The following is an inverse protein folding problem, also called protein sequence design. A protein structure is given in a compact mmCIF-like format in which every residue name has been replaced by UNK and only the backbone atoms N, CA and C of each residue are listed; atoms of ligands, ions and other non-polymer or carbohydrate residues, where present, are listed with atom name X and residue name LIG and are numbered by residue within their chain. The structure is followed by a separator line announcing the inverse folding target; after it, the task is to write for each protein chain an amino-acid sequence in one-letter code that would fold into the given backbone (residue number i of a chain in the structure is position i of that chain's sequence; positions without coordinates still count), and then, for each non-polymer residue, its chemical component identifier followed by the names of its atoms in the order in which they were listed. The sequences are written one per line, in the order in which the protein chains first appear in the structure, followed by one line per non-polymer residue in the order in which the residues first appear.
data_IF_644378775924
#
_entry.id   IF_644378775924
#
_cell.length_a   1.000
_cell.length_b   1.000
_cell.length_c   1.000
_cell.angle_alpha   90.00
_cell.angle_beta   90.00
_cell.angle_gamma   90.00
#
_symmetry.space_group_name_H-M   'P 1'
#
loop_
_entity.id
_entity.type
_entity.pdbx_description
1 polymer ?
#
# COMPACT_ATOMS: atom_id res chain seq x y z
N UNK A 1 -5.36 33.00 -17.42
CA UNK A 1 -4.65 31.87 -17.44
C UNK A 1 -2.96 32.23 -16.88
N UNK A 2 -2.68 33.24 -16.95
CA UNK A 2 -0.99 33.24 -16.50
C UNK A 2 -0.67 32.27 -15.27
N UNK A 3 -1.31 32.95 -14.14
CA UNK A 3 -0.89 31.81 -13.01
C UNK A 3 -0.61 30.60 -13.16
N UNK A 4 -1.63 30.06 -13.82
CA UNK A 4 -1.78 28.30 -14.14
C UNK A 4 -0.30 27.63 -14.64
N UNK A 5 -0.22 28.59 -15.74
CA UNK A 5 1.23 28.39 -16.15
C UNK A 5 2.54 28.26 -15.42
N UNK A 6 2.62 29.33 -14.26
CA UNK A 6 3.44 29.27 -13.39
C UNK A 6 3.29 28.62 -12.56
N UNK A 7 2.88 27.81 -12.11
CA UNK A 7 2.40 27.07 -10.72
C UNK A 7 3.47 25.43 -12.33
N UNK A 8 2.68 25.24 -13.37
CA UNK A 8 3.17 23.98 -13.77
C UNK A 8 4.67 23.92 -14.43
N UNK A 9 5.09 25.23 -14.19
CA UNK A 9 6.54 25.31 -14.43
C UNK A 9 7.56 25.10 -13.12
N UNK A 10 6.64 25.57 -11.84
CA UNK A 10 6.80 25.39 -10.60
C UNK A 10 7.79 23.61 -10.36
N UNK A 11 7.02 22.82 -10.73
CA UNK A 11 6.63 21.19 -10.32
C UNK A 11 8.10 20.82 -11.57
N UNK A 12 9.25 20.07 -11.26
CA UNK A 12 9.83 19.21 -12.44
C UNK A 12 8.74 18.82 -12.99
N UNK A 13 9.52 18.68 -14.35
CA UNK A 13 8.44 18.29 -15.74
C UNK A 13 8.32 16.58 -15.43
N UNK A 14 7.22 16.51 -15.76
CA UNK A 14 6.51 14.80 -15.47
C UNK A 14 7.66 14.15 -16.19
N UNK A 15 8.50 12.87 -15.94
CA UNK A 15 8.98 11.94 -16.20
C UNK A 15 7.91 10.83 -17.12
N UNK A 16 8.47 9.87 -18.27
CA UNK A 16 7.47 8.92 -18.35
C UNK A 16 8.37 8.00 -19.00
N UNK A 17 7.91 6.36 -19.35
CA UNK A 17 9.01 5.39 -20.28
C UNK A 17 9.79 5.09 -19.26
N UNK A 18 10.60 4.99 -20.09
CA UNK A 18 13.15 4.85 -19.32
C UNK A 18 13.45 6.08 -19.01
N UNK A 19 12.97 7.31 -18.82
CA UNK A 19 13.37 8.23 -18.36
C UNK A 19 12.57 7.56 -17.17
N UNK A 20 11.47 7.50 -16.96
CA UNK A 20 10.67 7.35 -15.36
C UNK A 20 11.78 6.16 -14.33
N UNK A 21 12.15 5.43 -15.35
CA UNK A 21 12.12 3.64 -14.81
C UNK A 21 13.73 4.23 -13.69
N UNK A 22 14.47 4.98 -14.93
CA UNK A 22 15.54 5.51 -14.62
C UNK A 22 15.46 6.32 -13.32
N UNK A 23 15.05 6.57 -13.29
CA UNK A 23 14.77 8.23 -12.75
C UNK A 23 14.18 7.52 -11.04
N UNK A 24 13.51 6.42 -11.41
CA UNK A 24 13.02 6.33 -9.73
C UNK A 24 13.96 4.81 -9.42
N UNK A 25 14.93 4.19 -10.47
CA UNK A 25 15.42 3.38 -9.80
C UNK A 25 16.72 3.71 -9.05
N UNK A 26 16.99 2.87 -7.57
CA UNK A 26 17.65 3.29 -7.02
C UNK A 26 18.72 1.67 -6.56
N UNK A 27 20.18 2.02 -7.08
CA UNK A 27 21.15 1.05 -6.82
C UNK A 27 22.51 1.43 -6.03
N UNK A 28 22.96 1.00 -4.59
CA UNK A 28 24.01 1.45 -4.28
C UNK A 28 25.24 1.14 -4.80
N UNK A 29 25.74 2.26 -4.64
CA UNK A 29 27.66 1.85 -4.88
C UNK A 29 28.15 0.59 -4.61
N UNK A 30 28.12 -0.52 -5.28
CA UNK A 30 28.52 -1.62 -5.19
C UNK A 30 30.64 -1.43 -5.31
N UNK A 31 31.23 -2.37 -5.26
CA UNK A 31 32.79 -2.41 -5.27
C UNK A 31 33.33 -3.83 -4.67
N UNK A 32 33.32 -4.98 -5.74
CA UNK A 32 33.62 -6.21 -5.47
C UNK A 32 34.72 -6.49 -4.92
N UNK A 33 35.54 -5.61 -4.45
CA UNK A 33 36.69 -5.30 -3.16
C UNK A 33 36.21 -5.79 -2.43
N UNK A 34 35.02 -4.97 -1.69
CA UNK A 34 34.51 -5.54 -0.48
C UNK A 34 34.00 -7.07 0.03
N UNK A 35 34.35 -7.52 -0.70
CA UNK A 35 33.92 -9.07 -0.52
C UNK A 35 35.74 -10.09 0.26
N UNK A 36 36.67 -8.89 0.07
CA UNK A 36 38.10 -9.52 0.45
C UNK A 36 38.25 -8.90 2.00
N UNK A 37 37.20 -7.60 2.28
CA UNK A 37 37.05 -6.93 3.54
C UNK A 37 36.79 -7.53 5.09
N UNK A 38 37.10 -7.26 5.55
CA UNK A 38 37.04 -7.66 7.18
C UNK A 38 35.41 -8.22 7.59
N UNK A 39 34.91 -9.05 8.17
CA UNK A 39 33.64 -10.01 8.34
C UNK A 39 32.98 -8.83 8.92
N UNK A 40 33.01 -7.33 9.97
CA UNK A 40 32.27 -6.78 10.32
C UNK A 40 32.07 -5.61 9.09
N UNK A 41 32.99 -5.08 8.80
CA UNK A 41 32.76 -4.34 7.36
C UNK A 41 31.73 -5.08 6.04
N UNK A 42 31.70 -6.38 5.98
CA UNK A 42 30.88 -7.07 5.55
C UNK A 42 29.77 -7.21 5.49
N UNK A 43 29.18 -7.73 6.66
CA UNK A 43 28.63 -7.96 7.39
C UNK A 43 27.87 -6.10 7.66
N UNK A 44 28.37 -4.76 7.91
CA UNK A 44 27.49 -3.65 7.51
C UNK A 44 26.79 -3.25 6.80
N UNK A 45 28.17 -4.18 5.67
CA UNK A 45 27.59 -3.79 3.71
C UNK A 45 26.06 -4.38 3.17
N UNK A 46 25.95 -5.45 4.16
CA UNK A 46 24.82 -6.11 3.92
C UNK A 46 23.65 -5.33 4.02
N UNK A 47 23.85 -4.34 4.82
CA UNK A 47 22.38 -3.41 5.04
C UNK A 47 22.23 -2.88 3.55
N UNK A 48 22.82 -2.60 2.72
CA UNK A 48 22.48 -1.84 1.16
C UNK A 48 21.70 -2.76 0.47
N UNK A 49 21.81 -4.10 0.39
CA UNK A 49 20.58 -4.67 -0.04
C UNK A 49 19.20 -4.40 0.17
N UNK A 50 19.18 -3.51 1.31
CA UNK A 50 17.13 -2.86 1.54
C UNK A 50 17.22 -1.52 1.03
N UNK A 51 18.57 -1.10 0.30
CA UNK A 51 18.67 0.40 -0.35
C UNK A 51 18.24 -0.03 -1.34
N UNK A 52 18.15 -1.01 -2.43
CA UNK A 52 18.43 -1.64 -3.49
C UNK A 52 17.04 -1.55 -3.90
N UNK A 53 16.03 -0.86 -4.94
CA UNK A 53 15.00 -0.43 -5.34
C UNK A 53 14.95 -0.68 -7.10
N UNK A 54 14.48 -1.73 -7.64
CA UNK A 54 13.43 -1.66 -9.08
C UNK A 54 12.73 -1.15 -9.07
N UNK A 55 12.47 -0.45 -9.80
CA UNK A 55 11.11 -0.10 -10.44
C UNK A 55 10.12 -1.12 -10.98
N UNK A 56 8.87 -0.59 -10.22
CA UNK A 56 8.26 -1.75 -11.39
C UNK A 56 7.07 -0.98 -12.07
N UNK A 57 6.03 -1.91 -12.66
CA UNK A 57 4.67 -0.87 -13.27
C UNK A 57 3.90 -0.53 -11.97
N UNK A 58 3.88 -1.09 -10.90
CA UNK A 58 3.72 -0.29 -9.80
C UNK A 58 4.27 0.97 -9.42
N UNK A 59 5.19 0.93 -9.47
CA UNK A 59 5.99 2.41 -9.23
C UNK A 59 5.97 3.67 -9.91
N UNK A 60 5.60 3.25 -11.35
CA UNK A 60 5.20 3.80 -12.65
C UNK A 60 3.83 4.52 -12.37
N UNK A 61 3.06 3.49 -12.50
CA UNK A 61 1.49 4.08 -12.07
C UNK A 61 1.34 4.91 -10.85
N UNK A 62 1.85 4.59 -9.62
CA UNK A 62 1.87 5.39 -8.30
C UNK A 62 2.21 6.66 -8.56
N UNK A 63 3.43 6.71 -9.21
CA UNK A 63 4.28 8.15 -9.71
C UNK A 63 3.17 8.78 -10.25
N UNK A 64 3.12 8.64 -11.65
CA UNK A 64 1.93 9.28 -12.37
C UNK A 64 0.52 9.80 -11.66
N UNK A 65 0.04 8.28 -10.66
CA UNK A 65 -1.14 9.42 -10.25
C UNK A 65 -0.92 9.98 -9.16
N UNK A 66 0.19 10.22 -8.87
CA UNK A 66 0.24 10.77 -7.53
C UNK A 66 0.54 12.31 -8.30
N UNK A 67 1.69 12.60 -9.13
CA UNK A 67 2.04 13.36 -9.93
C UNK A 67 0.62 14.45 -10.03
N UNK A 68 -0.23 14.02 -10.92
CA UNK A 68 -1.33 14.37 -11.32
C UNK A 68 -2.37 14.77 -10.32
N UNK A 69 -2.23 13.98 -9.55
CA UNK A 69 -3.62 14.35 -8.10
C UNK A 69 -2.58 15.84 -7.44
N UNK A 70 -1.54 15.63 -7.42
CA UNK A 70 -0.91 17.21 -6.42
C UNK A 70 -0.91 18.08 -7.86
N UNK A 71 -0.59 18.31 -9.32
CA UNK A 71 -0.87 19.10 -10.44
C UNK A 71 -2.22 19.62 -10.19
N UNK A 72 -3.68 18.82 -9.94
CA UNK A 72 -4.56 19.29 -10.04
C UNK A 72 -5.27 19.66 -8.70
N UNK A 73 -4.28 19.84 -7.40
CA UNK A 73 -4.95 20.01 -6.49
C UNK A 73 -4.15 21.61 -6.03
N UNK A 74 -2.80 21.60 -6.98
CA UNK A 74 -2.34 23.03 -7.22
C UNK A 74 -3.02 23.76 -8.23
N UNK A 75 -3.57 23.39 -8.75
CA UNK A 75 -4.53 23.99 -10.08
C UNK A 75 -5.84 24.74 -9.20
N UNK A 76 -6.38 23.90 -8.50
CA UNK A 76 -7.56 24.45 -7.64
C UNK A 76 -7.14 25.19 -6.55
N UNK A 77 -6.00 25.79 -5.79
CA UNK A 77 -5.46 26.16 -4.87
C UNK A 77 -5.83 27.92 -5.33
N UNK A 78 -4.81 27.87 -6.78
CA UNK A 78 -4.91 29.44 -7.45
C UNK A 78 -6.32 29.69 -8.16
N UNK A 79 -7.05 29.11 -8.26
CA UNK A 79 -8.68 29.69 -8.22
C UNK A 79 -9.25 30.26 -7.62
N UNK A 80 -10.08 31.72 -8.28
CA UNK A 80 -11.24 32.53 -7.89
C UNK A 80 -11.54 31.36 -6.59
N UNK A 81 -11.99 30.41 -6.92
CA UNK A 81 -12.94 29.69 -5.92
C UNK A 81 -12.48 29.14 -4.75
N UNK A 82 -10.77 29.20 -4.78
CA UNK A 82 -10.17 29.00 -3.61
C UNK A 82 -9.84 29.93 -2.70
N UNK A 83 -9.80 31.44 -3.61
CA UNK A 83 -9.76 32.42 -2.53
C UNK A 83 -11.34 32.59 -1.81
N UNK A 84 -11.88 32.56 -2.64
CA UNK A 84 -13.16 32.57 -1.86
C UNK A 84 -13.64 31.37 -0.93
N UNK A 85 -13.35 30.14 -1.22
CA UNK A 85 -13.05 29.61 0.18
C UNK A 85 -12.17 29.45 1.04
N UNK A 86 -10.94 30.16 0.92
CA UNK A 86 -10.24 30.69 1.88
C UNK A 86 -11.01 31.75 2.94
N UNK A 87 -11.76 32.43 2.08
CA UNK A 87 -12.36 33.62 3.19
C UNK A 87 -13.66 33.24 3.61
N UNK A 88 -14.49 32.10 3.03
CA UNK A 88 -15.25 31.89 4.22
C UNK A 88 -14.98 31.25 4.87
N UNK A 89 -13.76 29.94 4.81
CA UNK A 89 -13.68 28.82 6.07
C UNK A 89 -12.58 30.20 7.45
N UNK A 90 -12.49 31.17 6.75
CA UNK A 90 -11.99 32.61 7.82
C UNK A 90 -13.08 32.78 8.18
N UNK A 91 -13.78 33.31 8.08
CA UNK A 91 -15.34 33.36 8.93
C UNK A 91 -15.91 32.48 9.72
N UNK A 92 -15.81 31.18 9.15
CA UNK A 92 -16.66 29.89 9.34
C UNK A 92 -15.37 29.77 10.90
N UNK A 93 -14.31 29.58 10.85
CA UNK A 93 -13.29 29.43 12.16
C UNK A 93 -13.85 30.40 12.84
N UNK A 94 -13.93 31.83 12.43
CA UNK A 94 -13.96 33.06 13.26
C UNK A 94 -15.46 32.99 14.00
N UNK A 95 -16.31 32.52 13.14
CA UNK A 95 -17.81 32.39 13.69
C UNK A 95 -18.49 31.16 14.08
N UNK A 96 -17.39 29.89 13.93
CA UNK A 96 -18.57 28.55 14.18
C UNK A 96 -19.34 28.19 13.11
N UNK A 97 -19.14 28.86 11.62
CA UNK A 97 -20.05 28.47 10.84
C UNK A 97 -19.34 28.19 9.75
N UNK A 98 -19.69 26.23 9.69
CA UNK A 98 -18.97 25.99 8.66
C UNK A 98 -19.95 25.66 7.26
N UNK A 99 -19.59 26.42 6.41
CA UNK A 99 -20.16 26.73 4.83
C UNK A 99 -19.19 26.65 3.82
N UNK A 100 -19.10 25.66 3.23
CA UNK A 100 -18.21 25.51 1.38
C UNK A 100 -18.10 24.46 1.50
N UNK A 101 -18.50 24.36 -0.23
CA UNK A 101 -18.02 22.43 -1.16
C UNK A 101 -17.28 23.19 -1.50
N UNK A 102 -15.47 22.88 -1.67
CA UNK A 102 -15.09 22.76 -2.89
C UNK A 102 -15.06 21.42 -3.64
N UNK A 103 -15.86 21.63 -4.83
CA UNK A 103 -15.97 20.24 -5.70
C UNK A 103 -14.95 19.63 -5.96
N UNK A 104 -15.05 17.94 -5.88
CA UNK A 104 -14.52 17.14 -6.56
C UNK A 104 -12.61 17.32 -5.98
N UNK A 105 -12.56 16.56 -5.07
CA UNK A 105 -11.01 15.84 -5.01
C UNK A 105 -10.61 14.86 -5.77
N UNK A 106 -9.01 14.52 -6.36
CA UNK A 106 -8.75 13.42 -6.76
C UNK A 106 -8.10 12.35 -5.77
N UNK A 107 -8.76 12.32 -4.26
CA UNK A 107 -8.44 11.47 -3.98
C UNK A 107 -8.18 9.74 -4.23
N UNK A 108 -7.56 9.47 -4.05
CA UNK A 108 -7.30 7.72 -4.37
C UNK A 108 -6.63 6.60 -3.31
N UNK A 109 -6.61 5.32 -3.64
CA UNK A 109 -6.24 4.50 -2.45
C UNK A 109 -5.10 3.74 -3.04
N UNK A 110 -3.91 3.17 -2.58
CA UNK A 110 -3.38 2.19 -3.09
C UNK A 110 -3.27 1.12 -1.82
N UNK A 111 -3.72 -0.02 -2.61
CA UNK A 111 -3.93 -1.27 -2.00
C UNK A 111 -3.22 -2.20 -2.23
N UNK A 112 -2.01 -2.86 -1.57
CA UNK A 112 -1.76 -3.79 -1.63
C UNK A 112 -0.74 -5.14 -0.63
N UNK A 113 -0.58 -6.58 -0.80
CA UNK A 113 0.32 -7.08 0.17
C UNK A 113 1.04 -6.19 1.36
N UNK A 114 1.30 -6.53 2.37
CA UNK A 114 2.59 -6.03 2.94
C UNK A 114 3.97 -6.62 2.31
N UNK A 115 4.92 -5.68 2.22
CA UNK A 115 6.04 -5.78 1.66
C UNK A 115 6.26 -6.09 -0.02
N UNK A 116 5.45 -5.42 -0.50
CA UNK A 116 5.40 -5.37 -1.79
C UNK A 116 5.86 -4.01 -2.37
N UNK A 117 6.65 -3.43 -1.57
CA UNK A 117 7.03 -1.95 -1.82
C UNK A 117 6.90 -0.79 -1.66
N UNK A 118 5.26 -0.90 -1.63
CA UNK A 118 4.25 0.59 -1.75
C UNK A 118 4.83 1.73 -1.43
N UNK A 119 4.98 1.64 0.81
CA UNK A 119 5.76 2.89 1.02
C UNK A 119 6.82 3.10 0.31
N UNK A 120 8.05 2.36 -0.18
CA UNK A 120 9.07 2.75 -0.93
C UNK A 120 9.02 3.42 -2.83
N UNK A 121 7.73 3.15 -3.21
CA UNK A 121 7.18 3.36 -4.28
C UNK A 121 6.78 4.61 -4.33
N UNK A 122 5.98 4.98 -2.94
CA UNK A 122 5.48 6.20 -2.65
C UNK A 122 6.81 7.08 -2.22
N UNK A 123 7.65 6.76 -1.65
CA UNK A 123 8.86 7.74 -0.96
C UNK A 123 9.42 8.36 -2.21
N UNK A 124 9.99 7.33 -3.17
CA UNK A 124 10.90 7.41 -4.45
C UNK A 124 9.94 8.80 -5.36
N UNK A 125 8.30 8.54 -5.62
CA UNK A 125 7.86 9.34 -6.25
C UNK A 125 7.75 10.39 -5.62
N UNK A 126 7.66 10.40 -4.65
CA UNK A 126 7.07 12.31 -3.67
C UNK A 126 9.04 13.15 -3.96
N UNK A 127 10.05 11.80 -3.86
CA UNK A 127 11.65 12.76 -3.88
C UNK A 127 11.51 12.85 -5.84
N UNK A 128 11.04 12.23 -6.48
CA UNK A 128 11.03 13.09 -8.13
C UNK A 128 9.76 13.95 -8.23
N UNK A 129 8.93 13.69 -7.79
CA UNK A 129 7.90 15.00 -7.78
C UNK A 129 8.34 16.44 -7.21
N UNK A 130 8.61 16.31 -6.11
CA UNK A 130 9.07 17.62 -5.31
C UNK A 130 10.35 17.96 -4.66
N UNK A 131 11.31 16.61 -5.64
CA UNK A 131 12.86 17.49 -5.28
C UNK A 131 13.01 18.15 -4.03
N UNK A 132 12.24 17.51 -2.91
CA UNK A 132 12.12 17.83 -1.45
C UNK A 132 11.92 19.24 -1.52
N UNK A 133 11.36 20.08 -2.34
CA UNK A 133 11.35 21.66 -2.19
C UNK A 133 9.93 21.86 -1.50
N UNK A 134 10.06 23.36 -0.90
CA UNK A 134 8.34 23.80 -0.64
C UNK A 134 8.93 24.79 -1.78
N UNK A 135 7.28 25.03 -2.26
CA UNK A 135 6.97 25.77 -3.15
C UNK A 135 6.64 27.33 -2.69
N UNK A 136 7.54 28.60 -3.01
CA UNK A 136 6.99 29.59 -2.40
C UNK A 136 6.56 30.41 -3.97
N UNK A 137 5.07 30.88 -3.48
CA UNK A 137 4.30 31.60 -3.89
C UNK A 137 3.83 33.00 -3.69
N UNK A 138 4.58 34.05 -4.31
CA UNK A 138 5.17 35.39 -4.12
C UNK A 138 3.73 36.76 -4.03
N UNK A 139 2.19 35.99 -4.58
CA UNK A 139 1.34 37.04 -4.62
C UNK A 139 0.00 36.18 -4.41
N UNK A 140 -0.84 36.27 -3.34
CA UNK A 140 -0.49 36.07 -1.89
C UNK A 140 0.49 35.23 -1.69
N UNK A 141 1.86 35.99 -0.82
CA UNK A 141 2.93 34.71 -0.21
C UNK A 141 2.60 34.04 0.50
N UNK A 142 2.48 32.91 -0.06
CA UNK A 142 2.45 31.47 0.63
C UNK A 142 3.41 30.34 0.14
N UNK A 143 3.73 29.51 1.37
CA UNK A 143 4.77 28.42 1.45
C UNK A 143 3.92 27.26 1.03
N UNK A 144 4.09 26.34 0.20
CA UNK A 144 3.72 25.16 -0.24
C UNK A 144 4.04 24.43 -0.18
N UNK A 145 3.64 23.11 0.33
CA UNK A 145 4.37 21.54 0.39
C UNK A 145 3.97 20.63 -0.67
N UNK A 146 4.38 20.34 -1.24
CA UNK A 146 3.94 20.00 -2.40
C UNK A 146 3.29 18.32 -1.95
N UNK A 147 4.17 17.92 -1.00
CA UNK A 147 3.40 16.07 -0.57
C UNK A 147 3.48 15.85 0.67
N UNK A 148 2.67 16.09 1.72
CA UNK A 148 3.07 15.16 3.29
C UNK A 148 2.51 13.85 3.08
N UNK A 149 3.44 13.28 4.11
CA UNK A 149 3.06 11.79 3.93
C UNK A 149 3.26 11.50 5.72
N UNK A 150 2.12 10.79 6.11
CA UNK A 150 1.56 10.93 7.47
C UNK A 150 1.47 9.37 7.93
N UNK A 151 1.55 8.79 8.66
CA UNK A 151 0.83 7.53 8.95
C UNK A 151 -0.29 7.18 9.96
N UNK A 152 -0.91 6.48 9.92
CA UNK A 152 -2.41 6.18 10.39
C UNK A 152 -2.45 5.90 11.61
N UNK A 153 -2.50 6.87 12.88
CA UNK A 153 -2.22 6.37 13.78
C UNK A 153 -2.99 4.87 14.63
N UNK A 154 -1.95 3.99 15.41
CA UNK A 154 -2.59 2.63 15.59
C UNK A 154 -4.07 2.37 16.25
N UNK A 155 -4.21 3.62 17.17
CA UNK A 155 -5.67 3.99 18.00
C UNK A 155 -6.48 4.37 16.82
N UNK A 156 -6.03 4.84 15.48
CA UNK A 156 -7.18 5.54 14.73
C UNK A 156 -7.74 6.88 14.95
N UNK A 157 -6.73 7.50 16.24
CA UNK A 157 -7.11 8.82 16.63
C UNK A 157 -7.43 9.65 15.45
N UNK A 158 -8.67 10.76 15.88
CA UNK A 158 -8.65 11.34 14.76
C UNK A 158 -7.79 12.92 15.20
N UNK A 159 -7.68 13.05 16.46
CA UNK A 159 -6.66 14.10 16.90
C UNK A 159 -5.75 13.56 16.65
N UNK A 160 -5.05 12.65 17.07
CA UNK A 160 -3.61 12.18 17.00
C UNK A 160 -2.89 12.71 15.45
N UNK A 161 -4.27 11.99 14.34
CA UNK A 161 -3.76 12.06 12.83
C UNK A 161 -3.95 13.83 12.82
N UNK A 162 -4.46 14.75 13.17
CA UNK A 162 -4.77 16.24 12.61
C UNK A 162 -3.26 16.85 13.47
N UNK A 163 -3.00 16.26 14.27
CA UNK A 163 -1.81 16.99 15.37
C UNK A 163 -0.39 16.38 14.49
N UNK A 164 -0.77 15.23 13.69
CA UNK A 164 0.82 14.52 13.13
C UNK A 164 0.62 15.42 11.94
N UNK A 165 -0.34 15.75 11.02
CA UNK A 165 -0.22 16.78 10.17
C UNK A 165 0.16 18.21 10.61
N UNK A 166 -0.32 18.66 11.67
CA UNK A 166 0.10 20.17 11.84
C UNK A 166 1.69 19.95 12.14
N UNK A 167 2.13 18.78 12.99
CA UNK A 167 3.38 18.85 13.30
C UNK A 167 3.83 18.45 11.99
N UNK A 168 4.07 18.15 10.87
CA UNK A 168 4.87 17.71 9.63
C UNK A 168 4.85 19.17 8.89
N UNK A 169 3.56 20.54 8.72
CA UNK A 169 3.90 21.40 8.22
C UNK A 169 4.94 22.29 9.35
N UNK A 170 4.55 22.01 10.55
CA UNK A 170 5.57 23.08 10.66
C UNK A 170 6.82 22.76 11.14
N UNK A 171 7.49 21.17 10.60
CA UNK A 171 8.75 20.91 10.67
C UNK A 171 9.33 21.25 9.26
N UNK A 172 8.23 21.28 7.74
CA UNK A 172 8.47 21.90 6.32
C UNK A 172 8.35 23.51 6.13
N UNK A 173 7.64 24.44 7.14
CA UNK A 173 7.48 25.53 6.39
C UNK A 173 8.30 26.79 8.17
N UNK A 174 8.20 26.02 8.87
CA UNK A 174 9.23 26.52 10.44
C UNK A 174 7.96 27.55 10.61
N UNK A 175 6.82 26.39 11.26
CA UNK A 175 5.50 27.70 11.51
C UNK A 175 4.77 27.21 12.80
N UNK A 176 3.88 27.68 13.72
CA UNK A 176 3.63 26.99 14.79
C UNK A 176 2.46 26.45 15.49
N UNK A 177 1.49 25.98 13.95
CA UNK A 177 0.23 25.61 14.17
C UNK A 177 0.33 24.57 15.16
N UNK A 178 1.07 23.42 15.27
CA UNK A 178 1.01 22.22 16.15
C UNK A 178 0.95 22.89 17.65
N UNK A 179 1.90 23.93 18.06
CA UNK A 179 2.27 24.47 19.32
C UNK A 179 1.03 24.78 19.82
N UNK A 180 0.31 26.22 18.77
CA UNK A 180 -0.68 26.61 18.89
C UNK A 180 -1.92 25.67 19.50
N UNK A 181 -2.28 24.36 18.59
CA UNK A 181 -3.54 23.59 18.84
C UNK A 181 -3.08 23.33 20.28
N UNK A 182 -1.82 22.84 20.72
CA UNK A 182 -1.50 22.11 21.57
C UNK A 182 -2.32 23.12 22.94
N UNK A 183 -2.08 24.46 23.06
CA UNK A 183 -1.63 25.73 24.17
C UNK A 183 -2.75 25.97 24.45
N UNK A 184 -3.81 25.99 22.99
CA UNK A 184 -5.33 26.24 23.17
C UNK A 184 -6.76 25.24 23.11
N UNK A 185 -5.80 24.02 23.90
CA UNK A 185 -6.85 22.70 24.46
C UNK A 185 -7.85 22.80 23.40
N UNK A 186 -7.51 22.77 22.25
CA UNK A 186 -8.77 22.65 20.56
C UNK A 186 -9.64 21.35 21.18
N UNK A 187 -10.85 21.20 20.52
CA UNK A 187 -11.56 20.41 20.82
C UNK A 187 -11.39 19.51 19.51
N UNK A 188 -11.81 18.25 18.91
CA UNK A 188 -11.74 17.54 18.15
C UNK A 188 -12.22 18.58 16.67
N UNK A 189 -13.63 19.19 16.45
CA UNK A 189 -14.06 19.81 15.62
C UNK A 189 -13.31 21.34 15.22
N UNK A 190 -12.97 21.67 16.03
CA UNK A 190 -11.99 22.92 16.01
C UNK A 190 -10.69 22.87 15.37
N UNK A 191 -10.08 21.45 15.78
CA UNK A 191 -8.73 20.93 14.98
C UNK A 191 -9.02 20.81 13.53
N UNK A 192 -10.30 19.99 13.09
CA UNK A 192 -10.64 19.57 11.76
C UNK A 192 -10.77 20.79 10.93
N UNK A 193 -10.82 22.25 11.57
CA UNK A 193 -11.15 23.29 11.39
C UNK A 193 -10.02 24.40 10.97
N UNK A 194 -9.17 24.05 11.36
CA UNK A 194 -7.76 24.59 11.99
C UNK A 194 -7.10 23.70 11.03
N UNK A 195 -7.07 22.64 10.98
CA UNK A 195 -6.24 21.67 9.70
C UNK A 195 -6.56 21.79 8.38
N UNK A 196 -7.77 21.77 8.37
CA UNK A 196 -8.32 22.35 6.73
C UNK A 196 -7.68 23.32 6.31
N UNK A 197 -8.13 24.56 7.09
CA UNK A 197 -7.52 25.76 6.53
C UNK A 197 -5.96 25.76 6.57
N UNK A 198 -5.77 25.13 7.22
CA UNK A 198 -4.12 24.85 6.70
C UNK A 198 -3.63 24.03 5.97
N UNK A 199 -4.58 22.80 5.81
CA UNK A 199 -4.34 22.14 3.97
C UNK A 199 -4.79 22.69 3.12
N UNK A 200 -5.75 23.57 3.25
CA UNK A 200 -6.23 24.98 2.07
C UNK A 200 -4.68 25.50 1.42
N UNK A 201 -3.95 25.71 2.73
CA UNK A 201 -3.14 26.97 2.07
C UNK A 201 -2.06 26.36 1.51
N UNK A 202 -1.22 25.42 2.48
CA UNK A 202 -0.02 24.89 2.33
C UNK A 202 0.07 23.57 1.80
N UNK A 203 -0.68 22.46 2.07
CA UNK A 203 -0.24 21.17 1.47
C UNK A 203 -1.09 20.91 -0.12
N UNK A 204 -0.23 20.41 -0.29
CA UNK A 204 -0.35 19.94 -2.15
C UNK A 204 -1.31 18.89 -2.37
N UNK A 205 -0.94 17.87 -1.71
CA UNK A 205 -1.35 16.21 -1.83
C UNK A 205 -0.65 15.80 -0.32
N UNK A 206 -1.81 14.97 0.21
CA UNK A 206 -1.38 14.54 1.56
C UNK A 206 -1.54 13.16 1.64
N UNK A 207 -1.12 11.85 2.14
CA UNK A 207 -0.63 10.62 1.94
C UNK A 207 -0.96 10.46 3.35
N UNK A 208 -1.95 9.59 3.30
CA UNK A 208 -1.57 8.69 4.81
C UNK A 208 -1.92 7.31 4.72
N UNK A 209 -0.29 6.68 4.75
CA UNK A 209 0.02 5.56 5.08
C UNK A 209 -0.83 4.80 6.24
N UNK A 210 -0.39 3.05 6.10
CA UNK A 210 -0.92 2.30 7.01
C UNK A 210 -2.68 2.46 7.75
N UNK A 211 -3.50 2.74 6.60
CA UNK A 211 -4.77 3.14 6.67
C UNK A 211 -5.57 1.75 7.19
N UNK A 212 -4.95 0.69 7.32
CA UNK A 212 -5.99 -0.47 7.96
C UNK A 212 -5.36 -0.56 9.36
N UNK A 213 -4.87 -0.04 10.21
CA UNK A 213 -5.43 0.81 11.35
C UNK A 213 -6.53 1.01 11.76
N UNK A 214 -7.19 2.08 10.56
CA UNK A 214 -8.71 1.70 10.74
C UNK A 214 -9.85 0.91 10.99
N UNK A 215 -9.50 -0.70 10.28
CA UNK A 215 -10.49 -1.28 10.53
C UNK A 215 -10.35 -2.19 11.71
N UNK A 216 -9.21 -2.58 12.84
CA UNK A 216 -9.26 -2.68 13.48
C UNK A 216 -9.73 -2.02 14.94
N UNK A 217 -10.03 -0.54 14.50
CA UNK A 217 -10.22 0.52 16.09
C UNK A 217 -11.68 0.92 15.75
N UNK A 218 -12.27 1.04 17.28
CA UNK A 218 -13.42 1.40 17.16
C UNK A 218 -13.68 3.36 16.92
N UNK A 219 -12.32 3.66 16.83
CA UNK A 219 -12.47 5.02 16.44
C UNK A 219 -12.62 5.12 14.22
N UNK A 220 -12.26 4.11 14.31
CA UNK A 220 -11.89 3.75 12.41
C UNK A 220 -13.35 4.68 11.94
N UNK A 221 -14.21 4.74 11.41
CA UNK A 221 -15.59 5.37 11.36
C UNK A 221 -15.28 6.53 11.51
N UNK A 222 -14.72 7.65 12.64
CA UNK A 222 -14.67 8.20 12.58
C UNK A 222 -14.10 9.14 12.15
N UNK A 223 -12.31 8.62 11.98
CA UNK A 223 -11.15 9.00 11.58
C UNK A 223 -11.65 9.08 9.81
N UNK A 224 -11.77 8.29 9.01
CA UNK A 224 -12.98 8.18 7.55
C UNK A 224 -14.04 9.48 7.47
N UNK A 225 -14.76 9.50 8.48
CA UNK A 225 -15.73 10.92 8.19
C UNK A 225 -14.85 12.31 8.20
N UNK A 226 -14.09 11.99 9.35
CA UNK A 226 -13.02 13.62 9.50
C UNK A 226 -11.94 13.34 7.88
N UNK A 227 -11.55 12.53 7.57
CA UNK A 227 -11.03 12.48 6.13
C UNK A 227 -11.46 13.18 5.01
N UNK A 228 -12.95 12.72 5.17
CA UNK A 228 -14.21 13.01 4.09
C UNK A 228 -14.42 14.24 4.73
N UNK A 229 -14.46 14.99 5.62
CA UNK A 229 -14.85 16.85 5.92
C UNK A 229 -13.13 17.11 5.68
N UNK A 230 -11.91 16.55 5.84
CA UNK A 230 -11.38 17.46 5.75
C UNK A 230 -11.15 17.57 3.84
N UNK A 231 -11.41 16.85 3.39
CA UNK A 231 -11.28 16.82 1.35
C UNK A 231 -12.61 17.76 1.19
N UNK A 232 -13.73 17.62 1.90
CA UNK A 232 -14.77 18.79 1.47
C UNK A 232 -14.28 19.95 1.84
N UNK A 233 -13.51 19.92 2.88
CA UNK A 233 -13.31 21.52 3.42
C UNK A 233 -12.30 22.61 2.52
N UNK A 234 -10.92 21.60 2.59
CA UNK A 234 -10.11 21.98 1.79
C UNK A 234 -9.39 21.44 0.57
N UNK A 235 -10.44 20.92 -0.60
CA UNK A 235 -10.03 20.55 -1.49
C UNK A 235 -8.95 19.84 -1.87
N UNK A 236 -7.87 19.46 -0.89
CA UNK A 236 -6.75 19.15 -1.17
C UNK A 236 -7.07 16.95 -1.83
N UNK A 237 -6.11 16.90 -2.54
CA UNK A 237 -6.31 15.15 -2.83
C UNK A 237 -5.51 14.93 -1.61
N UNK A 238 -6.19 13.50 -1.39
CA UNK A 238 -5.54 12.37 -0.02
C UNK A 238 -5.30 11.05 -0.96
N UNK A 239 -3.90 10.64 -1.06
CA UNK A 239 -3.62 9.23 -1.34
C UNK A 239 -3.79 8.45 0.66
N UNK A 240 -4.73 7.61 0.00
CA UNK A 240 -4.59 6.87 1.40
C UNK A 240 -4.25 5.36 1.11
N UNK A 241 -2.89 4.66 1.65
CA UNK A 241 -2.29 3.76 1.57
C UNK A 241 -2.59 2.59 2.56
N UNK A 242 -2.73 1.33 2.20
CA UNK A 242 -2.98 0.23 3.05
C UNK A 242 -2.84 -1.16 1.89
N UNK A 243 -3.10 -1.70 3.40
CA UNK A 243 -3.46 -3.39 3.02
C UNK A 243 -4.79 -3.97 2.39
N UNK A 244 -4.95 -5.27 2.08
CA UNK A 244 -6.07 -5.78 1.54
C UNK A 244 -7.74 -5.31 2.19
N UNK A 245 -6.85 -5.55 3.62
CA UNK A 245 -8.13 -5.69 4.58
C UNK A 245 -8.89 -4.51 4.19
N UNK A 246 -7.83 -3.21 4.15
CA UNK A 246 -8.54 -1.69 4.35
C UNK A 246 -9.61 -1.26 3.28
N UNK A 247 -9.61 -2.64 1.92
CA UNK A 247 -10.81 -2.33 0.92
C UNK A 247 -12.29 -2.63 1.77
N UNK A 248 -12.49 -3.48 2.54
CA UNK A 248 -13.82 -3.63 2.98
C UNK A 248 -14.17 -2.38 3.60
N UNK A 249 -13.65 -1.97 4.19
CA UNK A 249 -13.59 -0.63 4.71
C UNK A 249 -14.03 0.18 3.78
N UNK A 250 -12.97 1.09 2.95
CA UNK A 250 -13.82 1.64 1.77
C UNK A 250 -14.77 1.61 0.95
N UNK A 251 -15.06 0.30 0.64
CA UNK A 251 -16.43 -0.46 -0.01
C UNK A 251 -17.59 0.42 1.39
N UNK A 252 -17.48 0.14 2.36
CA UNK A 252 -18.69 0.26 3.32
C UNK A 252 -18.62 1.94 3.51
N UNK A 253 -17.69 2.98 3.27
CA UNK A 253 -17.59 4.30 3.19
C UNK A 253 -17.71 4.80 1.56
N UNK A 254 -18.95 4.41 1.49
CA UNK A 254 -19.66 4.56 -0.07
C UNK A 254 -18.96 6.08 -0.22
N UNK A 255 -18.85 7.18 0.20
CA UNK A 255 -18.54 8.51 0.15
C UNK A 255 -17.36 8.45 -0.57
N UNK A 256 -16.60 7.86 -0.18
CA UNK A 256 -14.97 7.88 -0.03
C UNK A 256 -14.88 7.10 -1.63
N UNK A 257 -15.30 6.07 -1.43
CA UNK A 257 -15.50 4.88 -2.74
C UNK A 257 -15.87 6.01 -4.02
N UNK A 258 -16.72 6.92 -3.68
CA UNK A 258 -17.19 7.64 -5.55
C UNK A 258 -16.07 8.35 -5.44
N UNK A 259 -14.79 8.57 -4.58
CA UNK A 259 -14.04 9.66 -4.92
C UNK A 259 -13.10 9.41 -5.00
N UNK A 260 -12.29 7.90 -5.33
CA UNK A 260 -11.00 7.49 -4.27
C UNK A 260 -10.88 6.61 -6.01
N UNK A 261 -10.45 6.55 -6.73
CA UNK A 261 -9.84 5.15 -7.60
C UNK A 261 -8.89 4.60 -7.19
N UNK A 262 -9.00 3.23 -6.73
CA UNK A 262 -8.58 2.38 -6.34
C UNK A 262 -7.44 1.57 -7.16
N UNK A 263 -6.10 1.83 -6.64
CA UNK A 263 -4.92 1.37 -7.04
C UNK A 263 -4.71 0.04 -6.37
N UNK A 264 -4.61 -1.28 -7.14
CA UNK A 264 -4.59 -2.59 -6.25
C UNK A 264 -3.34 -3.42 -6.83
N UNK A 265 -2.47 -3.71 -6.09
CA UNK A 265 -1.61 -4.85 -6.40
C UNK A 265 -1.41 -5.58 -5.60
N UNK A 266 -0.96 -6.76 -6.27
CA UNK A 266 -0.55 -8.08 -5.82
C UNK A 266 1.00 -8.08 -5.40
N UNK A 267 1.28 -9.43 -5.04
CA UNK A 267 2.83 -9.46 -4.79
C UNK A 267 3.45 -9.93 -6.66
N UNK A 268 4.27 -9.76 -6.50
CA UNK A 268 4.74 -10.12 -8.10
C UNK A 268 5.00 -10.95 -8.43
N UNK A 269 4.30 -11.28 -9.61
CA UNK A 269 4.16 -12.37 -10.72
C UNK A 269 5.19 -13.29 -10.74
N UNK A 270 5.66 -14.24 -11.11
CA UNK A 270 6.97 -15.51 -11.87
C UNK A 270 7.39 -14.79 -13.02
N UNK A 271 8.03 -14.01 -13.81
CA UNK A 271 8.03 -13.10 -15.22
C UNK A 271 9.77 -12.72 -15.26
N UNK A 272 9.25 -12.05 -16.32
CA UNK A 272 10.91 -11.35 -16.70
C UNK A 272 11.07 -9.94 -15.51
N UNK A 273 9.92 -9.25 -14.94
CA UNK A 273 9.95 -8.07 -13.41
C UNK A 273 10.44 -8.38 -12.37
N UNK A 274 10.34 -10.28 -12.02
CA UNK A 274 10.85 -10.44 -10.78
C UNK A 274 12.07 -11.55 -11.30
N UNK A 275 12.26 -11.91 -12.55
CA UNK A 275 13.82 -12.70 -13.17
C UNK A 275 14.93 -10.97 -12.66
N UNK A 276 14.81 -10.06 -13.24
CA UNK A 276 15.16 -8.57 -13.13
C UNK A 276 15.46 -8.36 -11.45
N UNK A 277 14.63 -8.32 -10.81
CA UNK A 277 14.59 -8.10 -9.91
C UNK A 277 15.65 -8.81 -8.75
N UNK A 278 15.39 -10.26 -8.85
CA UNK A 278 15.96 -11.04 -8.18
C UNK A 278 17.43 -11.27 -8.68
N UNK A 279 17.82 -10.80 -9.77
CA UNK A 279 19.06 -11.14 -10.45
C UNK A 279 20.08 -9.81 -10.19
N UNK A 280 19.44 -8.67 -10.03
CA UNK A 280 19.82 -7.28 -9.38
C UNK A 280 20.33 -7.30 -7.71
N UNK A 281 19.08 -7.76 -7.36
CA UNK A 281 19.43 -8.12 -5.62
C UNK A 281 20.70 -9.38 -5.73
N UNK A 282 20.51 -10.16 -6.36
CA UNK A 282 21.38 -11.45 -6.09
C UNK A 282 22.69 -10.92 -6.45
N UNK A 283 22.94 -9.90 -7.12
CA UNK A 283 24.50 -9.60 -8.04
C UNK A 283 25.29 -8.46 -6.97
N UNK A 284 24.45 -8.30 -5.95
CA UNK A 284 25.55 -7.48 -4.50
C UNK A 284 25.99 -8.68 -3.80
N UNK A 285 26.47 -9.12 -3.95
CA UNK A 285 27.57 -10.17 -2.92
C UNK A 285 28.24 -9.86 -1.88
N UNK A 286 28.25 -9.57 -0.72
CA UNK A 286 29.20 -9.86 0.27
C UNK A 286 30.40 -10.98 0.90
N UNK A 287 29.70 -12.21 0.51
CA UNK A 287 30.46 -12.84 0.38
C UNK A 287 31.67 -13.38 -0.40
N UNK A 288 33.02 -13.83 -0.30
CA UNK A 288 33.97 -14.51 -0.76
C UNK A 288 33.99 -15.15 -2.31
N UNK A 289 33.14 -15.91 -2.47
CA UNK A 289 33.05 -17.07 -3.68
C UNK A 289 31.98 -16.27 -4.05
N UNK A 290 32.28 -15.75 -5.23
CA UNK A 290 30.78 -15.01 -6.37
C UNK A 290 29.97 -15.98 -6.77
N UNK A 291 29.17 -16.26 -6.41
CA UNK A 291 28.02 -17.14 -7.05
C UNK A 291 27.18 -16.48 -8.50
N UNK A 292 26.78 -17.21 -9.52
CA UNK A 292 25.33 -16.68 -10.51
C UNK A 292 24.04 -17.18 -9.76
N UNK A 293 23.59 -16.32 -10.28
CA UNK A 293 21.77 -16.85 -10.28
C UNK A 293 21.46 -17.71 -10.88
N UNK A 294 21.12 -18.99 -10.69
CA UNK A 294 20.42 -20.08 -11.52
C UNK A 294 19.12 -20.20 -11.54
N UNK A 295 18.70 -20.20 -12.94
CA UNK A 295 17.19 -20.83 -12.72
C UNK A 295 16.56 -21.32 -11.68
N UNK A 296 16.97 -22.44 -11.04
CA UNK A 296 16.86 -23.24 -9.86
C UNK A 296 17.02 -22.67 -8.62
N UNK A 297 17.44 -21.68 -8.52
CA UNK A 297 17.82 -20.68 -7.24
C UNK A 297 16.70 -19.57 -7.55
N UNK A 298 16.08 -19.37 -8.62
CA UNK A 298 15.00 -18.15 -9.09
C UNK A 298 13.38 -18.99 -8.97
N UNK A 299 13.56 -20.03 -9.60
CA UNK A 299 12.42 -21.04 -9.00
C UNK A 299 12.25 -20.96 -7.21
N UNK A 300 13.04 -21.54 -7.16
CA UNK A 300 13.57 -21.58 -5.56
C UNK A 300 12.96 -20.55 -4.91
N UNK A 301 13.20 -19.76 -5.23
CA UNK A 301 13.24 -17.82 -4.53
C UNK A 301 11.97 -17.59 -4.38
N UNK A 302 10.96 -18.36 -5.81
CA UNK A 302 9.49 -17.46 -6.01
C UNK A 302 8.64 -18.59 -5.03
N UNK A 303 8.97 -19.74 -5.19
CA UNK A 303 8.13 -20.78 -4.57
C UNK A 303 8.54 -20.53 -2.72
N UNK A 304 9.63 -20.11 -2.25
CA UNK A 304 9.58 -19.54 -1.06
C UNK A 304 9.56 -18.16 -0.41
N UNK A 305 9.37 -17.03 -1.59
CA UNK A 305 8.65 -16.08 -1.33
C UNK A 305 7.08 -15.17 -1.70
N UNK A 306 6.72 -16.39 -2.62
CA UNK A 306 5.08 -16.28 -3.01
C UNK A 306 5.70 -14.80 -3.85
N UNK A 307 7.01 -14.43 -4.73
CA UNK A 307 6.81 -13.12 -5.50
C UNK A 307 6.40 -11.47 -4.21
N UNK A 308 7.05 -12.01 -3.19
CA UNK A 308 7.18 -10.89 -2.11
C UNK A 308 8.62 -10.33 -2.20
N UNK A 309 8.23 -9.34 -2.62
CA UNK A 309 10.42 -8.69 -2.69
C UNK A 309 10.76 -8.21 -1.56
N UNK A 310 10.17 -7.63 -0.33
CA UNK A 310 10.58 -7.74 0.79
C UNK A 310 11.04 -8.94 1.40
N UNK A 311 10.68 -10.30 1.24
CA UNK A 311 10.96 -11.45 1.33
C UNK A 311 12.23 -12.38 0.78
N UNK A 312 12.53 -11.48 -0.11
CA UNK A 312 13.40 -11.63 -1.07
C UNK A 312 14.79 -11.34 -0.89
N UNK A 313 14.74 -9.95 -0.44
CA UNK A 313 15.63 -9.37 -0.45
C UNK A 313 16.21 -9.86 1.56
N UNK A 314 15.30 -9.67 2.18
CA UNK A 314 15.38 -10.34 3.63
C UNK A 314 16.27 -11.77 3.88
N UNK A 315 15.99 -12.18 2.66
CA UNK A 315 16.02 -14.18 2.69
C UNK A 315 17.49 -14.03 1.88
N UNK A 316 17.68 -12.86 0.49
CA UNK A 316 19.53 -12.84 0.38
C UNK A 316 20.42 -12.59 1.39
N UNK A 317 20.02 -11.29 2.01
CA UNK A 317 20.81 -10.63 3.25
C UNK A 317 20.54 -11.77 4.13
N UNK A 318 20.00 -12.39 4.80
CA UNK A 318 20.28 -13.28 6.03
C UNK A 318 21.26 -14.75 5.24
N UNK A 319 21.10 -15.10 4.26
CA UNK A 319 21.68 -16.07 3.78
C UNK A 319 23.28 -15.85 3.66
N UNK A 320 23.65 -14.46 2.88
CA UNK A 320 24.94 -13.98 3.32
C UNK A 320 25.28 -13.68 4.36
N UNK A 321 24.60 -13.43 5.19
CA UNK A 321 24.77 -13.28 7.17
C UNK A 321 25.43 -14.21 7.46
N UNK A 322 24.71 -15.41 7.21
CA UNK A 322 24.47 -17.10 7.76
C UNK A 322 26.11 -17.40 7.36
N UNK A 323 26.30 -17.37 5.35
CA UNK A 323 27.33 -17.63 4.78
C UNK A 323 28.94 -17.04 5.52
N UNK A 324 28.51 -15.51 5.74
CA UNK A 324 30.08 -14.97 6.03
C UNK A 324 30.29 -15.40 7.30
N UNK A 325 29.01 -15.83 8.59
CA UNK A 325 29.88 -16.34 9.67
C UNK A 325 29.69 -17.26 10.15
N UNK A 326 29.31 -18.40 9.13
CA UNK A 326 29.72 -19.75 9.42
C UNK A 326 30.74 -20.11 8.38
N UNK A 327 31.51 -18.82 8.01
CA UNK A 327 32.86 -19.56 6.95
C UNK A 327 32.92 -20.27 6.15
N UNK A 328 31.40 -20.52 5.34
CA UNK A 328 30.91 -20.70 4.05
C UNK A 328 31.57 -19.75 2.93
N UNK A 329 31.20 -19.01 2.94
CA UNK A 329 31.65 -18.07 2.21
C UNK A 329 30.77 -18.20 0.65
N UNK A 330 29.93 -18.41 0.69
CA UNK A 330 29.60 -18.72 -0.85
C UNK A 330 27.59 -18.55 -0.40
N UNK A 331 27.13 -18.06 -1.78
CA UNK A 331 25.76 -17.82 -1.60
C UNK A 331 25.18 -18.76 -2.66
N UNK A 332 24.64 -20.13 -2.06
CA UNK A 332 23.73 -20.57 -2.75
C UNK A 332 22.51 -21.12 -1.98
N UNK A 333 22.21 -22.38 -2.66
CA UNK A 333 20.57 -23.09 -2.49
C UNK A 333 20.95 -23.72 -0.79
N UNK A 334 21.51 -24.12 -0.75
CA UNK A 334 22.27 -24.93 0.88
C UNK A 334 21.67 -24.12 1.69
N UNK A 335 22.49 -22.45 1.52
CA UNK A 335 22.43 -21.44 2.24
C UNK A 335 21.13 -20.73 2.23
N UNK A 336 20.76 -20.12 1.35
CA UNK A 336 19.25 -20.18 1.16
C UNK A 336 17.98 -20.62 2.15
N UNK A 337 18.37 -22.17 1.66
CA UNK A 337 17.20 -22.80 2.60
C UNK A 337 17.58 -22.82 4.33
N UNK A 338 18.84 -22.82 4.42
CA UNK A 338 19.56 -22.53 5.96
C UNK A 338 18.84 -21.26 6.31
N UNK A 339 19.08 -19.93 5.52
CA UNK A 339 18.48 -18.98 6.04
C UNK A 339 16.61 -19.38 6.24
N UNK A 340 16.18 -19.93 5.09
CA UNK A 340 14.55 -19.95 5.11
C UNK A 340 14.29 -20.31 6.19
N UNK A 341 14.59 -21.16 6.56
CA UNK A 341 14.66 -22.07 7.55
C UNK A 341 14.54 -21.78 9.50
N UNK A 342 15.70 -21.09 9.19
CA UNK A 342 16.30 -20.58 10.89
C UNK A 342 15.47 -19.45 10.82
N UNK A 343 15.62 -18.31 10.05
CA UNK A 343 15.02 -16.67 10.03
C UNK A 343 13.85 -16.90 9.68
N UNK A 344 13.04 -17.46 8.76
CA UNK A 344 11.81 -17.22 8.20
C UNK A 344 10.71 -18.04 8.76
N UNK A 345 11.10 -19.02 9.27
CA UNK A 345 9.78 -20.12 10.37
C UNK A 345 8.85 -19.72 10.40
N UNK A 346 8.90 -17.99 10.94
CA UNK A 346 7.43 -17.45 11.25
C UNK A 346 6.28 -17.15 10.47
N UNK A 347 7.18 -16.73 9.05
CA UNK A 347 6.20 -16.43 7.94
C UNK A 347 5.78 -17.32 6.89
N UNK A 348 5.99 -19.19 7.46
CA UNK A 348 5.69 -19.84 6.69
C UNK A 348 4.33 -20.27 6.44
N UNK A 349 3.91 -19.80 7.52
CA UNK A 349 2.09 -20.24 7.40
C UNK A 349 1.49 -18.67 6.41
N UNK A 350 2.33 -18.40 6.37
CA UNK A 350 1.71 -16.64 5.94
C UNK A 350 2.22 -16.60 4.21
N UNK A 351 3.40 -17.48 3.60
CA UNK A 351 3.69 -17.74 2.16
C UNK A 351 2.84 -18.76 1.86
N UNK A 352 2.34 -20.11 2.37
CA UNK A 352 2.03 -21.02 1.64
C UNK A 352 0.75 -21.08 1.12
N UNK A 353 0.12 -19.76 1.47
CA UNK A 353 -1.89 -20.11 1.53
C UNK A 353 -2.05 -20.32 0.13
N UNK A 354 -1.16 -19.92 -1.27
CA UNK A 354 -1.86 -20.21 -2.40
C UNK A 354 -1.35 -21.29 -3.23
N UNK A 355 -0.15 -22.25 -3.04
CA UNK A 355 0.22 -22.96 -3.65
C UNK A 355 -0.80 -24.57 -3.69
N UNK A 356 -1.80 -24.62 -3.02
CA UNK A 356 -2.58 -26.25 -2.84
C UNK A 356 -3.62 -26.07 -4.06
N UNK A 357 -3.53 -25.19 -4.85
CA UNK A 357 -4.52 -25.48 -6.24
C UNK A 357 -4.21 -25.54 -7.70
N UNK A 358 -2.80 -26.39 -7.58
CA UNK A 358 -1.93 -26.75 -8.74
C UNK A 358 -0.88 -27.89 -9.12
N UNK A 359 -1.39 -29.02 -8.30
CA UNK A 359 -0.68 -30.40 -8.50
C UNK A 359 -1.39 -31.36 -8.23
N UNK A 360 -2.78 -31.42 -8.90
CA UNK A 360 -3.59 -32.65 -8.82
C UNK A 360 -3.24 -33.49 -10.30
N UNK A 361 -2.10 -34.49 -10.25
CA UNK A 361 -2.10 -35.30 -11.45
C UNK A 361 -3.59 -35.94 -11.43
N UNK A 362 -4.65 -36.38 -12.55
CA UNK A 362 -5.45 -37.70 -12.14
C UNK A 362 -5.35 -38.90 -11.74
N UNK A 363 -5.34 -39.65 -10.23
CA UNK A 363 -5.27 -40.59 -10.00
C UNK A 363 -6.13 -41.13 -10.50
N UNK A 364 -6.37 -42.34 -11.39
CA UNK A 364 -6.60 -43.49 -11.76
C UNK A 364 -7.76 -43.96 -10.92
N UNK A 365 -8.88 -43.77 -11.02
CA UNK A 365 -10.48 -44.32 -10.50
C UNK A 365 -10.31 -45.53 -10.08
N UNK A 366 -9.83 -46.50 -9.34
CA UNK A 366 -10.74 -47.68 -8.94
C UNK A 366 -11.88 -48.00 -8.67
N UNK A 367 -12.84 -48.09 -9.71
CA UNK A 367 -13.97 -48.32 -9.35
C UNK A 367 -14.37 -49.33 -8.26
N UNK A 368 -14.87 -48.71 -7.14
CA UNK A 368 -16.07 -50.00 -5.90
C UNK A 368 -17.06 -49.14 -6.29
N UNK A 369 -17.61 -50.30 -6.68
CA UNK A 369 -19.19 -50.85 -6.46
C UNK A 369 -20.23 -50.44 -5.74
N UNK A 370 -21.35 -49.86 -5.85
CA UNK A 370 -22.53 -49.42 -4.79
C UNK A 370 -23.06 -49.84 -3.45
N UNK A 371 -22.78 -49.09 -2.93
CA UNK A 371 -24.05 -48.83 -1.41
C UNK A 371 -24.58 -48.08 -1.89
N UNK A 372 -25.72 -48.01 -2.25
CA UNK A 372 -26.57 -46.69 -2.48
C UNK A 372 -27.46 -46.29 -0.86
N UNK A 373 -26.88 -45.34 -0.68
CA UNK A 373 -27.68 -44.78 0.91
C UNK A 373 -28.90 -44.18 0.06
N UNK A 374 -29.76 -44.91 0.78
CA UNK A 374 -31.44 -44.72 0.75
C UNK A 374 -31.41 -43.62 2.44
N UNK A 375 -31.27 -42.14 1.68
CA UNK A 375 -31.85 -41.14 2.43
C UNK A 375 -33.07 -41.08 2.81
N UNK A 376 -33.31 -41.31 4.14
CA UNK A 376 -35.10 -41.17 4.51
C UNK A 376 -35.54 -39.76 4.71
N UNK A 377 -35.53 -38.87 3.99
CA UNK A 377 -36.00 -37.52 4.18
C UNK A 377 -37.66 -38.48 4.73
N UNK A 378 -37.75 -37.66 6.34
CA UNK A 378 -39.22 -37.89 6.97
C UNK A 378 -40.17 -37.38 6.18
N UNK A 379 -40.95 -37.51 5.17
CA UNK A 379 -41.98 -36.83 4.87
C UNK A 379 -42.33 -36.47 6.34
N UNK A 380 -43.19 -35.01 6.32
CA UNK A 380 -43.62 -34.74 7.48
C UNK A 380 -43.96 -33.03 7.23
N UNK A 381 -44.92 -32.50 7.05
CA UNK A 381 -46.17 -31.57 6.44
C UNK A 381 -44.86 -30.49 5.36
N UNK A 382 -46.35 -30.21 3.96
CA UNK A 382 -45.83 -29.24 3.17
C UNK A 382 -45.26 -28.30 3.36
N UNK A 383 -43.47 -28.35 3.31
CA UNK A 383 -42.95 -27.05 3.93
C UNK A 383 -41.95 -27.09 2.61
N UNK A 384 -41.69 -26.24 1.40
CA UNK A 384 -40.93 -25.81 0.55
C UNK A 384 -39.51 -26.06 1.12
N UNK A 385 -39.12 -26.76 0.32
CA UNK A 385 -37.34 -27.26 0.59
C UNK A 385 -36.41 -25.96 0.32
N UNK A 386 -36.17 -25.08 1.78
CA UNK A 386 -35.08 -24.06 1.84
C UNK A 386 -33.57 -24.34 1.83
N UNK A 387 -33.23 -23.34 1.04
CA UNK A 387 -31.40 -23.79 0.83
C UNK A 387 -30.77 -23.71 2.36
N UNK A 388 -31.51 -22.88 3.42
CA UNK A 388 -31.22 -23.45 4.80
C UNK A 388 -30.83 -24.64 5.05
N UNK A 389 -32.36 -25.16 4.76
CA UNK A 389 -32.49 -26.27 5.21
C UNK A 389 -31.76 -27.92 4.71
N UNK A 390 -31.47 -27.54 3.05
CA UNK A 390 -30.66 -28.19 2.68
C UNK A 390 -28.93 -28.67 3.39
N UNK A 391 -28.31 -26.74 3.53
CA UNK A 391 -27.50 -26.59 4.38
C UNK A 391 -27.15 -27.45 5.73
N UNK A 392 -28.35 -27.55 6.69
CA UNK A 392 -28.30 -27.92 7.68
C UNK A 392 -28.27 -29.50 7.24
N UNK A 393 -28.95 -30.01 6.27
CA UNK A 393 -29.19 -31.78 5.86
C UNK A 393 -27.36 -31.99 5.75
N UNK A 394 -26.52 -31.09 4.75
CA UNK A 394 -25.36 -31.28 4.05
C UNK A 394 -24.48 -31.41 5.38
N UNK A 395 -24.57 -30.88 6.19
CA UNK A 395 -23.83 -30.32 7.69
C UNK A 395 -24.05 -31.76 8.72
N UNK A 396 -24.99 -32.01 8.94
CA UNK A 396 -25.33 -33.45 9.91
C UNK A 396 -25.30 -33.92 9.34
N UNK A 397 -24.89 -34.61 8.07
CA UNK A 397 -24.42 -36.24 7.32
C UNK A 397 -23.59 -36.26 6.35
N UNK A 398 -22.89 -35.16 6.44
CA UNK A 398 -21.31 -34.69 5.71
C UNK A 398 -21.74 -34.92 4.65
N UNK A 399 -22.62 -34.33 3.60
CA UNK A 399 -23.00 -34.88 2.23
C UNK A 399 -22.01 -33.68 1.51
N UNK A 400 -21.98 -33.69 0.44
CA UNK A 400 -20.91 -31.97 -0.63
C UNK A 400 -22.50 -31.26 -0.78
N UNK A 401 -22.65 -30.34 -0.48
CA UNK A 401 -23.56 -29.32 -0.40
C UNK A 401 -24.01 -29.09 -1.95
N UNK A 402 -22.96 -28.96 -2.69
CA UNK A 402 -23.43 -29.29 -4.64
C UNK A 402 -24.20 -30.02 -5.11
N UNK A 403 -23.94 -31.18 -4.50
CA UNK A 403 -24.45 -32.62 -5.19
C UNK A 403 -25.52 -32.36 -4.12
N UNK A 404 -26.04 -32.23 -3.19
CA UNK A 404 -27.16 -32.12 -2.47
C UNK A 404 -28.35 -30.88 -3.39
N UNK A 405 -27.87 -29.83 -3.68
CA UNK A 405 -28.59 -28.95 -3.96
C UNK A 405 -28.64 -29.03 -5.85
N UNK A 406 -28.00 -29.57 -6.76
CA UNK A 406 -28.39 -30.03 -8.06
C UNK A 406 -29.71 -31.37 -7.84
N UNK A 407 -29.41 -31.83 -6.61
CA UNK A 407 -30.65 -33.07 -6.35
C UNK A 407 -32.03 -32.16 -6.43
N UNK A 408 -32.13 -31.00 -5.77
CA UNK A 408 -33.55 -30.38 -5.01
C UNK A 408 -33.45 -29.41 -6.18
N UNK A 409 -32.96 -28.43 -6.51
CA UNK A 409 -32.74 -27.28 -7.59
C UNK A 409 -32.15 -27.51 -8.56
N UNK A 410 -32.89 -26.41 -9.93
CA UNK A 410 -31.83 -26.14 -10.94
C UNK A 410 -30.90 -25.42 -10.58
N UNK A 411 -29.55 -25.71 -10.69
CA UNK A 411 -28.68 -24.99 -10.63
C UNK A 411 -28.10 -24.49 -12.42
N UNK A 412 -28.45 -23.20 -12.51
CA UNK A 412 -27.76 -22.69 -13.92
C UNK A 412 -26.01 -22.14 -13.57
N UNK A 413 -25.38 -22.39 -14.18
CA UNK A 413 -23.98 -22.08 -14.68
C UNK A 413 -24.23 -20.90 -15.17
N UNK A 414 -23.78 -19.38 -14.92
CA UNK A 414 -23.81 -18.31 -15.61
C UNK A 414 -22.47 -18.13 -16.19
N UNK A 415 -22.02 -17.90 -17.30
CA UNK A 415 -20.42 -17.95 -17.69
C UNK A 415 -20.52 -16.22 -18.02
N UNK A 416 -19.13 -16.10 -16.51
CA UNK A 416 -18.80 -14.65 -16.44
C UNK A 416 -18.13 -14.60 -17.67
#
# INVERSE_FOLDING_TARGET
MDNLSNIIHILPTMKSGDDLFSALEVLPKYDEAIREAEVPVRLMALSDLYRIYVPSNMSLEIYSKMYLALLRSLQKKVTKMAVQQKNQNHKAVIQQEYSGIMGGSDSFTIIGASGIGKSSAISRAITLITENRVIEVENPYTKIIPCICVQCPFDSSVKGLLLEILRKVDEMIDSKYYQNALRSRTTTDMLIGSVSQVALNHIGLLVVDEIQNVCNSKNGKSLVGMLTQLINNSGISICMVGTPESAVFFEQAMQLARRSLGLRYDVMEYGASFRVFCETVFSYQYVKVRTEITDAIMEWLYEHTSGNISVVVSLIHDAQEIAILNGKEILNLEILNEAYQKRLSMLHGFIHIEQKKQTSKPKKKKSVTGASVKISVREGDGGEVTIAGLVAVARDENVDIVQLLKEHMTVLEVAV
#
